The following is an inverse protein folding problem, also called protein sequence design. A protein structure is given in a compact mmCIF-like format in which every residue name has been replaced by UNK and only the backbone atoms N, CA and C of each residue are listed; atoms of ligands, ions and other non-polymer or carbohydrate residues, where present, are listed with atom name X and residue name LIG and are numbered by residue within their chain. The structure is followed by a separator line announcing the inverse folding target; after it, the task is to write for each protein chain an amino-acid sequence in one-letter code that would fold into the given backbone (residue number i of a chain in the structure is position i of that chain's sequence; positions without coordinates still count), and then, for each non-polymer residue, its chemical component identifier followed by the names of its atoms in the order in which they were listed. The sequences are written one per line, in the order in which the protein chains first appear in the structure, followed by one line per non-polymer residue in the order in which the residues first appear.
data_IF_955326867231
#
_entry.id   IF_955326867231
#
_cell.length_a   1.000
_cell.length_b   1.000
_cell.length_c   1.000
_cell.angle_alpha   90.00
_cell.angle_beta   90.00
_cell.angle_gamma   90.00
#
_symmetry.space_group_name_H-M   'P 1'
#
loop_
_entity.id
_entity.type
_entity.pdbx_description
1 polymer ?
#
# COMPACT_ATOMS: atom_id res chain seq x y z
N UNK A 1 -8.41 9.39 14.81
CA UNK A 1 -8.06 8.31 14.30
C UNK A 1 -6.94 8.55 13.11
N UNK A 2 -5.65 7.68 13.04
CA UNK A 2 -5.03 7.65 12.32
C UNK A 2 -5.22 6.90 10.92
N UNK A 3 -4.74 7.79 9.61
CA UNK A 3 -5.62 7.07 8.07
C UNK A 3 -3.90 6.76 7.35
N UNK A 4 -4.10 6.15 6.73
CA UNK A 4 -3.20 5.12 6.51
C UNK A 4 -2.80 5.03 5.05
N UNK A 5 -3.04 5.81 4.01
CA UNK A 5 -2.94 5.83 2.68
C UNK A 5 -2.22 5.04 1.99
N UNK A 6 -2.80 4.29 0.66
CA UNK A 6 -1.61 3.43 -0.36
C UNK A 6 -0.01 4.18 -0.72
N UNK A 7 0.12 3.84 -1.75
CA UNK A 7 0.62 4.56 -3.24
C UNK A 7 0.41 5.80 -3.72
N UNK A 8 1.05 6.93 -3.99
CA UNK A 8 0.73 8.34 -4.66
C UNK A 8 1.07 9.35 -3.84
N UNK A 9 0.98 9.04 -2.48
CA UNK A 9 1.37 10.26 -2.11
C UNK A 9 3.22 11.03 -1.56
N UNK A 10 3.59 10.05 -2.49
CA UNK A 10 5.24 10.01 -2.66
C UNK A 10 5.89 11.38 -3.61
N UNK A 11 6.53 11.55 -2.86
CA UNK A 11 7.78 12.83 -3.96
C UNK A 11 9.11 13.03 -3.70
N UNK A 12 9.88 13.16 -4.52
CA UNK A 12 11.59 13.66 -4.14
C UNK A 12 11.69 14.19 -2.66
N UNK A 13 12.22 13.78 -1.77
CA UNK A 13 12.29 14.73 -0.73
C UNK A 13 11.44 14.60 0.52
N UNK A 14 10.40 14.28 0.37
CA UNK A 14 9.27 14.06 0.98
C UNK A 14 9.65 14.01 2.52
N UNK A 15 10.40 13.19 3.49
CA UNK A 15 10.55 12.74 4.36
C UNK A 15 12.17 13.88 4.69
N UNK A 16 13.24 14.47 4.12
CA UNK A 16 14.64 15.16 4.20
C UNK A 16 14.33 16.82 5.19
N UNK A 17 13.48 17.10 5.18
CA UNK A 17 13.10 18.04 6.28
C UNK A 17 13.34 17.62 8.17
N UNK A 18 12.47 16.74 7.62
CA UNK A 18 12.09 16.00 9.21
C UNK A 18 13.14 15.15 9.76
N UNK A 19 13.76 14.20 8.91
CA UNK A 19 15.14 13.66 8.74
C UNK A 19 16.48 14.54 9.40
N UNK A 20 16.15 15.78 9.41
CA UNK A 20 17.93 16.82 9.62
C UNK A 20 16.97 17.55 10.72
N UNK A 21 15.49 17.98 11.04
CA UNK A 21 15.08 18.20 11.97
C UNK A 21 13.85 18.01 13.40
N UNK A 22 14.20 16.48 13.17
CA UNK A 22 13.21 15.58 14.26
C UNK A 22 13.97 14.73 14.67
N UNK A 23 14.35 14.91 15.79
CA UNK A 23 15.16 12.98 16.30
C UNK A 23 14.38 11.84 16.45
N UNK A 24 12.81 12.20 16.77
CA UNK A 24 11.95 11.16 16.95
C UNK A 24 11.51 10.59 15.34
N UNK A 25 11.73 11.43 14.36
CA UNK A 25 11.40 10.97 13.33
C UNK A 25 12.34 10.16 12.64
N UNK A 26 13.66 10.94 12.63
CA UNK A 26 14.84 9.69 12.29
C UNK A 26 15.07 8.67 12.83
N UNK A 27 15.19 8.60 14.56
CA UNK A 27 14.68 7.58 14.99
C UNK A 27 13.76 6.43 14.34
N UNK A 28 12.80 7.00 13.96
CA UNK A 28 11.50 5.72 13.61
C UNK A 28 12.51 5.35 12.42
N UNK A 29 12.74 6.08 11.72
CA UNK A 29 13.36 5.86 9.76
C UNK A 29 14.20 5.02 10.13
N UNK A 30 15.61 5.25 10.92
CA UNK A 30 16.51 4.45 11.01
C UNK A 30 16.18 3.03 11.35
N UNK A 31 15.18 2.75 12.58
CA UNK A 31 15.05 1.32 13.13
C UNK A 31 14.19 1.00 11.93
N UNK A 32 13.52 1.72 10.45
CA UNK A 32 12.73 0.78 9.74
C UNK A 32 13.85 0.18 8.55
N UNK A 33 15.13 1.42 8.51
CA UNK A 33 16.30 0.97 7.78
C UNK A 33 16.77 0.01 8.28
N UNK A 34 17.08 -0.09 9.38
CA UNK A 34 17.51 -1.52 10.25
C UNK A 34 16.64 -2.65 9.78
N UNK A 35 15.45 -2.67 10.37
CA UNK A 35 14.79 -4.00 9.42
C UNK A 35 14.51 -3.86 8.38
N UNK A 36 14.67 -3.57 7.24
CA UNK A 36 14.49 -3.10 5.83
C UNK A 36 15.83 -4.29 5.58
N UNK A 37 16.86 -4.37 6.40
CA UNK A 37 18.27 -4.70 5.51
C UNK A 37 18.39 -6.43 5.38
N UNK A 38 17.55 -6.90 6.56
CA UNK A 38 17.08 -8.42 5.66
C UNK A 38 16.63 -9.06 4.89
N UNK A 39 15.59 -7.75 4.28
CA UNK A 39 15.01 -8.39 3.11
C UNK A 39 15.45 -7.53 2.09
N UNK A 40 16.05 -6.53 1.59
CA UNK A 40 16.87 -5.48 0.77
C UNK A 40 17.93 -5.55 1.08
N UNK A 41 18.61 -5.35 -0.40
CA UNK A 41 20.19 -4.36 -0.54
C UNK A 41 20.21 -3.09 -0.72
N UNK A 42 19.29 -2.35 -0.21
CA UNK A 42 20.21 -0.46 -0.46
C UNK A 42 19.33 -0.20 1.03
N UNK A 43 19.66 0.92 0.76
CA UNK A 43 19.66 2.15 2.57
C UNK A 43 18.45 2.71 1.70
N UNK A 44 17.57 2.70 2.74
CA UNK A 44 16.16 3.57 3.15
C UNK A 44 16.45 5.21 2.92
N UNK A 45 17.79 5.37 3.72
CA UNK A 45 17.96 6.90 4.19
C UNK A 45 18.46 7.22 2.39
N UNK A 46 19.23 6.90 1.96
CA UNK A 46 19.77 6.95 0.47
C UNK A 46 18.72 6.86 -0.68
N UNK A 47 17.84 6.40 -0.25
CA UNK A 47 16.41 6.44 -1.45
C UNK A 47 15.67 7.72 -1.07
N UNK A 48 15.16 8.19 0.25
CA UNK A 48 14.75 9.30 0.81
C UNK A 48 15.25 10.75 0.84
N UNK A 49 16.90 10.40 0.43
CA UNK A 49 17.31 11.85 0.13
C UNK A 49 17.75 11.90 -1.63
N UNK A 50 17.50 10.80 -2.39
CA UNK A 50 17.94 10.70 -3.03
C UNK A 50 19.25 11.08 -3.74
N UNK A 51 20.32 9.96 -3.07
CA UNK A 51 21.95 10.14 -3.25
C UNK A 51 21.54 9.52 -4.23
N UNK A 52 23.28 9.71 -4.91
CA UNK A 52 23.93 9.61 -6.35
C UNK A 52 24.14 7.90 -6.08
N UNK A 53 23.28 7.01 -7.04
CA UNK A 53 22.89 5.61 -7.25
C UNK A 53 21.50 5.09 -6.15
N UNK A 54 21.04 5.85 -5.62
CA UNK A 54 20.16 5.42 -5.16
C UNK A 54 18.85 4.46 -5.60
N UNK A 55 18.14 3.68 -5.02
CA UNK A 55 16.78 3.19 -6.52
C UNK A 55 15.71 4.49 -6.44
N UNK A 56 15.07 4.30 -7.46
CA UNK A 56 14.11 5.48 -7.37
C UNK A 56 12.86 5.15 -6.92
N UNK A 57 11.90 6.09 -6.25
CA UNK A 57 10.73 5.95 -6.10
C UNK A 57 9.87 5.48 -7.27
N UNK A 58 9.99 5.31 -8.28
CA UNK A 58 9.00 5.06 -9.08
C UNK A 58 9.19 3.52 -9.46
N UNK A 59 9.70 3.15 -8.62
CA UNK A 59 9.71 0.92 -8.39
C UNK A 59 9.22 1.05 -7.21
N UNK A 60 8.23 0.01 -7.29
CA UNK A 60 7.18 -0.52 -6.28
C UNK A 60 7.73 -0.99 -5.23
N UNK A 61 8.96 -1.98 -5.61
CA UNK A 61 9.67 -2.56 -4.80
C UNK A 61 10.34 -1.58 -3.90
N UNK A 62 10.85 0.02 -3.96
CA UNK A 62 10.96 1.20 -3.31
C UNK A 62 10.31 1.88 -2.65
N UNK A 63 9.17 2.36 -3.45
CA UNK A 63 8.54 3.15 -3.13
C UNK A 63 7.41 2.45 -1.84
N UNK A 64 6.78 1.70 -2.01
CA UNK A 64 6.30 0.85 -0.78
C UNK A 64 6.80 0.71 0.80
N UNK A 65 7.93 -0.15 0.31
CA UNK A 65 8.74 0.59 2.09
C UNK A 65 9.29 1.89 2.51
N UNK A 66 9.50 2.58 1.43
CA UNK A 66 10.09 4.12 1.40
C UNK A 66 8.80 4.68 2.31
N UNK A 67 7.76 4.65 1.66
CA UNK A 67 6.09 5.31 2.09
C UNK A 67 5.78 4.69 3.50
N UNK A 68 5.90 3.20 3.75
CA UNK A 68 5.71 2.37 5.03
C UNK A 68 6.43 3.26 6.55
N UNK A 69 8.10 3.55 5.65
CA UNK A 69 8.67 4.02 6.80
C UNK A 69 8.18 5.30 7.18
N UNK A 70 8.26 6.49 6.26
CA UNK A 70 7.26 7.43 6.47
C UNK A 70 6.02 7.38 6.92
N UNK A 71 5.12 6.55 7.01
CA UNK A 71 3.86 6.93 7.45
C UNK A 71 4.63 6.99 8.64
N UNK A 72 4.77 5.68 9.23
CA UNK A 72 5.28 5.28 11.07
C UNK A 72 6.04 5.91 11.60
N UNK A 73 6.73 6.78 10.98
CA UNK A 73 7.75 7.57 11.49
C UNK A 73 7.16 9.43 11.68
N UNK A 74 6.17 9.29 10.88
CA UNK A 74 4.73 10.47 11.37
C UNK A 74 4.06 10.22 12.23
N UNK A 75 3.61 8.62 12.05
CA UNK A 75 3.05 8.54 13.26
C UNK A 75 3.64 8.68 14.83
N UNK A 76 5.18 7.95 14.80
CA UNK A 76 5.64 8.49 15.95
C UNK A 76 5.99 9.80 16.54
N UNK A 77 5.68 10.40 15.31
CA UNK A 77 5.91 12.24 15.71
C UNK A 77 4.50 13.15 16.34
N UNK A 78 3.31 12.30 15.79
CA UNK A 78 2.05 12.41 16.90
C UNK A 78 2.22 12.12 17.55
N UNK A 79 2.58 10.97 18.26
CA UNK A 79 2.31 10.32 19.38
C UNK A 79 3.48 10.87 20.55
N UNK A 80 4.68 11.47 19.82
CA UNK A 80 5.75 12.03 20.85
C UNK A 80 4.88 13.45 21.14
N UNK A 81 4.04 14.33 20.13
CA UNK A 81 3.19 15.28 20.48
C UNK A 81 1.99 15.34 21.44
N UNK A 82 2.15 14.10 21.99
CA UNK A 82 0.97 13.66 22.90
C UNK A 82 -0.39 13.04 22.00
N UNK A 83 -0.24 12.87 20.59
CA UNK A 83 -1.49 12.26 20.00
C UNK A 83 -1.41 11.15 19.81
N UNK A 84 -2.50 10.70 20.42
CA UNK A 84 -2.76 9.04 20.53
C UNK A 84 -3.82 8.45 19.79
N UNK A 85 -3.74 7.68 18.58
CA UNK A 85 -5.11 7.26 18.19
C UNK A 85 -5.73 5.96 18.58
N UNK A 86 -7.26 6.83 19.01
CA UNK A 86 -7.62 5.72 19.70
C UNK A 86 -8.54 4.66 18.74
N UNK A 87 -8.37 4.77 17.34
CA UNK A 87 -8.63 3.87 16.15
C UNK A 87 -7.38 4.06 14.65
N UNK A 88 -7.35 2.81 13.76
CA UNK A 88 -6.56 3.23 12.85
C UNK A 88 -7.49 2.76 11.78
N UNK A 89 -7.03 3.12 10.59
CA UNK A 89 -7.30 2.54 9.33
C UNK A 89 -6.28 3.06 8.34
N UNK A 90 -6.05 1.57 7.38
CA UNK A 90 -5.26 1.84 6.19
C UNK A 90 -5.81 1.08 5.50
N UNK A 91 -5.08 1.84 3.97
CA UNK A 91 -5.68 1.63 3.04
C UNK A 91 -5.24 0.83 1.50
N UNK A 92 -4.90 -0.42 1.17
CA UNK A 92 -4.28 -1.37 0.26
C UNK A 92 -3.00 -1.37 1.74
N UNK A 93 -1.93 -1.46 1.20
CA UNK A 93 -0.53 -1.45 1.47
C UNK A 93 -0.40 -0.26 3.08
N UNK A 94 -1.02 0.67 3.02
CA UNK A 94 -0.86 1.14 4.52
C UNK A 94 -1.56 0.81 5.17
N UNK A 95 -2.32 -0.17 5.34
CA UNK A 95 -3.01 -1.23 6.56
C UNK A 95 -1.78 -1.96 6.90
N UNK A 96 -0.43 -2.06 6.48
CA UNK A 96 0.54 -2.65 7.23
C UNK A 96 1.11 -1.02 8.22
N UNK A 97 1.65 -0.18 7.58
CA UNK A 97 1.62 0.66 8.52
C UNK A 97 0.84 1.07 9.81
N UNK A 98 -0.55 0.77 9.48
CA UNK A 98 -1.79 0.90 10.62
C UNK A 98 -1.45 -0.20 11.54
N UNK A 99 -1.35 -1.22 11.00
CA UNK A 99 -1.08 -2.57 11.94
C UNK A 99 0.29 -2.08 12.40
N UNK A 100 1.36 -2.07 12.36
CA UNK A 100 2.24 -1.72 12.97
C UNK A 100 2.36 -0.59 14.09
N UNK A 101 1.72 0.48 13.75
CA UNK A 101 0.80 1.00 14.73
C UNK A 101 0.13 1.03 15.95
N UNK A 102 -0.84 -0.06 15.36
CA UNK A 102 -1.74 -0.18 16.46
C UNK A 102 -0.97 -1.39 17.74
N UNK A 103 0.46 -2.07 17.06
CA UNK A 103 0.76 -2.91 17.78
C UNK A 103 0.57 -4.42 17.34
N UNK A 104 -0.70 -4.22 15.85
CA UNK A 104 -0.58 -5.70 15.72
C UNK A 104 0.78 -6.63 15.20
N UNK A 105 1.85 -5.94 14.55
CA UNK A 105 3.02 -6.15 13.64
C UNK A 105 4.16 -5.98 14.73
N UNK A 106 5.11 -6.68 15.04
CA UNK A 106 6.46 -6.30 15.21
C UNK A 106 6.95 -5.52 14.16
N UNK A 107 8.06 -4.75 14.43
CA UNK A 107 8.80 -4.21 13.00
C UNK A 107 9.12 -4.91 12.43
N UNK A 108 9.84 -5.83 12.66
CA UNK A 108 10.63 -6.75 11.43
C UNK A 108 9.23 -7.23 10.32
N UNK A 109 8.34 -7.86 11.10
CA UNK A 109 7.29 -8.73 10.40
C UNK A 109 6.57 -7.67 9.80
N UNK A 110 6.17 -6.20 10.11
CA UNK A 110 5.88 -4.95 9.19
C UNK A 110 6.84 -5.08 7.78
N UNK A 111 8.26 -4.66 8.24
CA UNK A 111 9.05 -4.76 7.30
C UNK A 111 9.03 -6.01 6.32
N UNK A 112 9.18 -7.46 6.91
CA UNK A 112 8.73 -8.66 5.90
C UNK A 112 7.77 -8.33 4.65
N UNK A 113 6.59 -7.67 5.41
CA UNK A 113 5.33 -7.94 4.46
C UNK A 113 5.76 -6.65 3.84
N UNK A 114 6.01 -5.55 4.15
CA UNK A 114 6.56 -4.49 3.40
C UNK A 114 7.28 -4.76 2.21
N UNK A 115 8.38 -5.37 2.04
CA UNK A 115 8.98 -5.77 1.80
C UNK A 115 9.14 -6.67 0.64
N UNK A 116 8.41 -7.87 1.11
CA UNK A 116 8.56 -9.32 0.25
C UNK A 116 7.76 -8.86 -0.94
N UNK A 117 6.05 -7.96 -0.51
CA UNK A 117 5.10 -7.97 -1.41
C UNK A 117 5.48 -7.14 -2.17
N UNK A 118 6.08 -6.16 -1.54
CA UNK A 118 6.30 -4.83 -3.28
C UNK A 118 7.63 -5.63 -3.86
N UNK A 119 8.47 -6.37 -3.70
CA UNK A 119 9.44 -7.09 -4.18
C UNK A 119 8.46 -8.12 -5.55
N UNK A 120 7.67 -9.43 -4.66
CA UNK A 120 6.78 -9.84 -5.65
C UNK A 120 5.75 -9.12 -6.39
N UNK A 121 5.42 -7.92 -5.99
CA UNK A 121 4.83 -7.29 -7.24
C UNK A 121 5.71 -6.90 -8.52
N UNK A 122 6.96 -6.19 -8.10
CA UNK A 122 7.83 -5.76 -9.02
C UNK A 122 7.93 -7.27 -9.68
N UNK A 123 8.71 -7.78 -9.65
CA UNK A 123 8.91 -9.18 -10.11
C UNK A 123 8.18 -9.94 -10.77
N UNK A 124 6.74 -10.31 -10.43
CA UNK A 124 6.29 -10.73 -11.05
C UNK A 124 4.99 -10.63 -12.19
N UNK A 125 4.53 -9.21 -11.27
CA UNK A 125 3.17 -8.36 -11.34
C UNK A 125 3.62 -7.03 -12.87
N UNK A 126 4.55 -6.15 -12.13
CA UNK A 126 5.01 -5.09 -13.02
C UNK A 126 4.96 -5.16 -14.83
N UNK A 127 4.41 -4.30 -15.11
CA UNK A 127 4.55 -4.12 -16.86
C UNK A 127 3.10 -5.25 -17.31
N UNK A 128 2.36 -6.16 -16.68
CA UNK A 128 1.61 -6.50 -16.80
C UNK A 128 0.23 -5.87 -16.76
N UNK A 129 -0.08 -4.67 -16.00
CA UNK A 129 -1.73 -4.55 -15.82
C UNK A 129 -1.22 -3.09 -15.41
N UNK A 130 -2.70 -2.18 -15.29
CA UNK A 130 -2.92 -1.17 -14.92
C UNK A 130 -3.87 -0.80 -13.67
N UNK A 131 -4.04 0.81 -13.72
CA UNK A 131 -5.20 1.42 -12.92
C UNK A 131 -5.71 1.88 -12.98
N UNK A 132 -7.33 2.76 -12.75
CA UNK A 132 -7.65 3.86 -13.14
C UNK A 132 -8.58 4.54 -12.39
N UNK A 133 -8.76 5.50 -11.87
CA UNK A 133 -9.78 6.08 -11.46
C UNK A 133 -10.75 6.64 -11.80
N UNK A 134 -11.79 6.25 -11.49
CA UNK A 134 -13.47 6.58 -12.05
C UNK A 134 -14.39 7.46 -11.17
N UNK A 135 -14.82 9.03 -11.86
CA UNK A 135 -15.71 9.42 -10.77
C UNK A 135 -17.00 9.09 -10.99
N UNK A 136 -17.24 7.78 -10.63
CA UNK A 136 -18.61 7.45 -10.36
C UNK A 136 -18.74 6.53 -9.28
N UNK A 137 -19.30 6.30 -8.85
CA UNK A 137 -20.27 4.98 -7.64
C UNK A 137 -19.88 3.73 -8.17
N UNK A 138 -19.38 2.86 -6.96
CA UNK A 138 -19.52 1.65 -7.39
C UNK A 138 -19.90 0.48 -7.57
N UNK A 139 -21.60 1.15 -7.95
CA UNK A 139 -22.99 0.37 -8.39
C UNK A 139 -22.83 0.54 -9.94
N UNK A 140 -22.29 1.55 -10.59
CA UNK A 140 -22.12 2.38 -11.68
C UNK A 140 -21.05 1.48 -12.62
N UNK A 141 -19.74 1.78 -11.29
CA UNK A 141 -18.94 0.93 -12.47
C UNK A 141 -18.73 -0.44 -12.06
N UNK A 142 -19.51 -1.14 -11.29
CA UNK A 142 -19.95 -2.83 -11.11
C UNK A 142 -20.61 -2.83 -12.74
N UNK A 143 -21.16 -2.03 -13.42
CA UNK A 143 -22.22 -2.23 -14.54
C UNK A 143 -21.29 -1.80 -15.81
N UNK A 144 -20.57 -1.02 -15.91
CA UNK A 144 -19.60 -0.41 -16.69
C UNK A 144 -18.70 -1.13 -17.04
N UNK A 145 -18.08 -2.12 -16.07
CA UNK A 145 -17.27 -3.00 -16.22
C UNK A 145 -17.51 -4.37 -16.38
N UNK A 146 -18.35 -4.73 -16.31
CA UNK A 146 -19.43 -6.15 -16.29
C UNK A 146 -18.83 -6.75 -17.81
N UNK A 147 -18.82 -6.22 -18.71
CA UNK A 147 -18.43 -6.63 -20.23
C UNK A 147 -17.02 -7.61 -20.21
N UNK A 148 -15.83 -6.61 -19.46
CA UNK A 148 -15.06 -7.01 -19.41
C UNK A 148 -14.75 -8.23 -18.74
N UNK A 149 -15.20 -8.77 -17.89
CA UNK A 149 -15.24 -10.28 -16.41
C UNK A 149 -13.99 -9.65 -15.87
N UNK A 150 -13.39 -10.94 -15.51
CA UNK A 150 -12.07 -10.78 -14.65
C UNK A 150 -11.22 -10.05 -15.24
N UNK A 151 -10.79 -9.65 -16.87
CA UNK A 151 -9.81 -8.88 -17.20
C UNK A 151 -10.30 -7.53 -16.64
N UNK A 152 -11.15 -6.64 -15.66
CA UNK A 152 -11.18 -5.56 -14.83
C UNK A 152 -11.49 -5.99 -13.47
N UNK A 153 -11.49 -5.22 -12.29
CA UNK A 153 -11.97 -5.21 -10.83
C UNK A 153 -12.07 -4.05 -10.76
N UNK A 154 -13.00 -4.28 -9.77
CA UNK A 154 -13.06 -2.85 -8.51
C UNK A 154 -11.90 -3.19 -7.62
N UNK A 155 -10.71 -2.23 -7.58
CA UNK A 155 -9.61 -2.19 -6.70
C UNK A 155 -9.79 -1.39 -5.36
N UNK A 156 -10.53 -0.45 -5.64
CA UNK A 156 -10.99 0.45 -4.04
C UNK A 156 -12.48 1.22 -4.52
N UNK A 157 -13.04 1.33 -2.91
CA UNK A 157 -14.00 2.46 -3.22
C UNK A 157 -13.30 3.47 -2.18
N UNK A 158 -13.11 4.41 -3.00
CA UNK A 158 -12.52 5.85 -1.49
C UNK A 158 -13.75 6.73 -1.43
N UNK A 159 -14.79 6.79 -2.07
CA UNK A 159 -16.04 6.89 -1.75
C UNK A 159 -17.29 7.39 -2.68
N UNK A 160 -18.31 7.89 -2.81
CA UNK A 160 -19.47 8.00 -3.53
C UNK A 160 -19.58 8.46 -4.88
N UNK A 161 -18.19 8.82 -5.41
CA UNK A 161 -17.94 9.02 -6.45
C UNK A 161 -16.40 9.08 -6.69
N UNK A 162 -15.69 7.84 -6.18
CA UNK A 162 -14.53 7.54 -6.42
C UNK A 162 -13.99 6.16 -6.26
N UNK A 163 -13.96 5.55 -7.49
CA UNK A 163 -13.71 4.21 -7.13
C UNK A 163 -12.29 4.05 -8.09
N UNK A 164 -11.46 2.98 -8.08
CA UNK A 164 -10.11 3.05 -8.55
C UNK A 164 -10.45 1.46 -9.28
N UNK A 165 -10.35 1.29 -10.54
CA UNK A 165 -10.40 0.12 -11.36
C UNK A 165 -8.64 -0.26 -11.78
N UNK A 166 -8.69 -2.07 -11.57
CA UNK A 166 -7.20 -2.53 -12.00
C UNK A 166 -7.61 -3.52 -12.88
N UNK A 167 -6.88 -3.80 -13.79
CA UNK A 167 -6.92 -5.02 -14.60
C UNK A 167 -5.98 -4.86 -15.86
N UNK A 168 -6.55 -5.74 -17.00
CA UNK A 168 -5.68 -5.87 -18.38
C UNK A 168 -5.42 -4.20 -18.54
N UNK A 169 -4.01 -3.72 -19.09
CA UNK A 169 -3.97 -2.53 -20.07
C UNK A 169 -4.99 -1.93 -20.79
N UNK A 170 -5.06 -3.12 -22.23
CA UNK A 170 -5.57 -2.61 -23.12
C UNK A 170 -7.33 -2.47 -22.54
N UNK A 171 -7.80 -3.67 -22.08
CA UNK A 171 -9.25 -3.38 -21.20
C UNK A 171 -9.26 -2.01 -20.47
N UNK A 172 -8.34 -1.60 -19.51
CA UNK A 172 -8.55 -0.33 -19.55
C UNK A 172 -8.37 0.99 -20.32
N UNK A 173 -8.04 0.32 -21.14
CA UNK A 173 -7.62 2.00 -22.60
C UNK A 173 -9.03 1.76 -22.93
N UNK A 174 -9.86 0.97 -23.49
CA UNK A 174 -11.36 0.53 -24.01
C UNK A 174 -12.16 1.27 -23.42
N UNK A 175 -12.04 1.13 -21.55
CA UNK A 175 -12.71 1.61 -20.78
C UNK A 175 -12.72 2.86 -20.59
N UNK A 176 -11.61 3.70 -20.43
CA UNK A 176 -11.15 4.94 -20.51
C UNK A 176 -11.92 5.57 -21.54
N UNK A 177 -11.83 5.28 -22.69
CA UNK A 177 -12.24 5.76 -24.14
C UNK A 177 -13.92 5.74 -24.09
N UNK A 178 -14.69 4.77 -23.49
CA UNK A 178 -16.03 4.60 -23.39
C UNK A 178 -16.07 5.73 -22.26
N UNK A 179 -15.38 5.98 -21.31
CA UNK A 179 -15.65 7.10 -20.16
C UNK A 179 -15.43 8.21 -20.86
N UNK A 180 -14.77 8.83 -22.03
CA UNK A 180 -14.55 9.69 -22.42
C UNK A 180 -15.76 10.31 -23.67
N UNK A 181 -15.54 9.16 -24.29
CA UNK A 181 -17.37 9.49 -25.16
C UNK A 181 -18.54 9.76 -24.09
N UNK A 182 -18.69 9.41 -23.08
CA UNK A 182 -20.02 9.45 -21.71
C UNK A 182 -19.57 10.90 -21.18
N UNK A 183 -18.75 11.52 -21.29
CA UNK A 183 -17.75 12.68 -20.43
C UNK A 183 -17.57 12.06 -18.67
N UNK A 184 -17.37 11.58 -18.70
CA UNK A 184 -17.18 10.43 -16.83
C UNK A 184 -15.49 11.05 -17.11
N UNK A 185 -15.03 11.42 -16.56
CA UNK A 185 -13.92 11.51 -15.31
C UNK A 185 -13.27 10.47 -15.20
N UNK A 186 -12.19 9.65 -16.10
CA UNK A 186 -11.07 8.40 -15.71
C UNK A 186 -10.05 9.12 -15.66
N UNK A 187 -9.27 8.97 -15.01
CA UNK A 187 -7.66 8.89 -14.95
C UNK A 187 -6.75 7.59 -14.64
N UNK A 188 -5.73 7.53 -15.79
CA UNK A 188 -4.65 6.31 -15.05
C UNK A 188 -4.10 6.75 -13.89
N UNK A 189 -3.92 6.02 -13.11
CA UNK A 189 -2.34 5.92 -12.01
C UNK A 189 -1.72 5.77 -12.40
N UNK A 190 -0.58 5.97 -11.94
CA UNK A 190 0.95 6.31 -11.88
C UNK A 190 1.05 4.86 -11.59
N UNK A 191 0.93 3.43 -11.98
CA UNK A 191 1.53 2.22 -11.55
C UNK A 191 1.24 1.25 -13.05
N UNK A 192 2.13 0.36 -13.03
CA UNK A 192 2.23 -0.67 -14.31
C UNK A 192 1.96 -2.05 -13.53
N UNK A 193 1.41 -2.41 -12.79
CA UNK A 193 0.66 -3.58 -12.34
C UNK A 193 -0.79 -3.16 -11.86
N UNK A 194 -1.58 -4.43 -11.59
CA UNK A 194 -3.15 -4.77 -11.62
C UNK A 194 -3.31 -4.83 -10.27
N UNK A 195 -3.37 -4.27 -8.82
CA UNK A 195 -3.57 -5.09 -7.65
C UNK A 195 -5.13 -5.35 -7.36
N UNK A 196 -5.29 -5.78 -6.77
CA UNK A 196 -6.59 -5.96 -5.99
C UNK A 196 -7.71 -6.73 -7.05
N UNK A 197 -6.97 -7.41 -8.18
CA UNK A 197 -7.76 -8.36 -9.30
C UNK A 197 -6.85 -9.85 -9.19
N UNK A 198 -7.92 -10.58 -10.17
CA UNK A 198 -7.19 -11.87 -10.62
C UNK A 198 -5.76 -12.12 -10.94
N UNK A 199 -5.42 -10.74 -11.42
CA UNK A 199 -3.58 -10.72 -11.53
C UNK A 199 -2.79 -11.32 -10.51
N UNK A 200 -3.28 -11.00 -9.32
CA UNK A 200 -2.57 -10.80 -8.03
C UNK A 200 -2.43 -12.35 -7.45
N UNK A 201 -3.23 -13.59 -8.16
CA UNK A 201 -2.96 -14.90 -8.01
C UNK A 201 -1.99 -15.16 -8.45
N UNK A 202 -1.24 -14.54 -9.26
CA UNK A 202 0.00 -15.03 -9.67
C UNK A 202 1.16 -14.95 -8.85
N UNK A 203 1.15 -14.51 -7.54
CA UNK A 203 2.01 -14.31 -6.42
C UNK A 203 1.31 -14.62 -5.30
N UNK A 204 0.02 -15.50 -5.15
CA UNK A 204 -0.43 -16.18 -3.77
C UNK A 204 0.34 -17.38 -3.48
N UNK A 205 0.66 -18.13 -3.67
CA UNK A 205 1.59 -19.38 -3.11
C UNK A 205 3.02 -18.69 -2.77
N UNK A 206 3.60 -18.37 -3.66
CA UNK A 206 4.91 -17.45 -2.99
C UNK A 206 4.78 -16.29 -2.05
N UNK A 207 3.53 -15.74 -2.11
CA UNK A 207 3.39 -14.52 -0.85
C UNK A 207 3.29 -15.31 0.21
N UNK A 208 2.16 -16.26 -0.05
CA UNK A 208 1.74 -16.92 1.60
C UNK A 208 3.17 -17.76 1.77
N UNK A 209 3.80 -18.35 1.34
CA UNK A 209 5.17 -19.04 1.89
C UNK A 209 6.29 -18.03 2.87
N UNK A 210 5.85 -17.17 1.70
CA UNK A 210 7.73 -15.60 2.32
C UNK A 210 7.29 -15.24 3.82
N UNK A 211 5.69 -15.08 3.97
CA UNK A 211 4.99 -14.63 5.01
C UNK A 211 4.51 -15.54 6.17
N UNK A 212 4.67 -16.33 5.54
CA UNK A 212 4.24 -18.16 6.53
C UNK A 212 4.91 -17.95 8.02
N UNK A 213 5.92 -16.97 8.73
CA UNK A 213 6.74 -17.30 9.80
C UNK A 213 6.38 -15.79 10.38
N UNK A 214 5.20 -14.59 9.93
CA UNK A 214 4.65 -13.70 10.64
C UNK A 214 4.23 -13.98 12.19
N UNK A 215 3.96 -13.55 13.04
CA UNK A 215 3.26 -13.51 14.31
C UNK A 215 2.42 -12.45 14.77
N UNK A 216 1.43 -12.44 14.27
CA UNK A 216 0.42 -11.24 14.57
C UNK A 216 0.36 -11.21 15.81
N UNK A 217 0.10 -10.00 16.68
CA UNK A 217 -0.12 -9.83 17.95
C UNK A 217 -1.23 -9.00 18.22
N UNK A 218 -1.98 -9.17 19.50
CA UNK A 218 -3.08 -8.46 20.18
C UNK A 218 -2.88 -7.06 20.15
N UNK A 219 -3.63 -6.65 19.36
CA UNK A 219 -3.66 -5.06 19.79
C UNK A 219 -5.03 -4.76 20.38
N UNK A 220 -4.54 -3.33 21.34
CA UNK A 220 -5.50 -2.55 22.32
C UNK A 220 -6.25 -1.28 21.25
N UNK A 221 -5.57 -0.72 20.30
CA UNK A 221 -5.56 -0.08 19.36
C UNK A 221 -7.04 -0.78 18.25
N UNK A 222 -7.95 -0.14 18.06
CA UNK A 222 -9.05 -0.35 17.38
C UNK A 222 -8.47 -0.45 16.06
N UNK A 223 -8.47 -1.41 15.25
CA UNK A 223 -7.67 -1.25 13.67
C UNK A 223 -8.80 -1.87 12.83
N UNK A 224 -9.65 -1.16 11.60
CA UNK A 224 -10.66 -1.10 11.17
C UNK A 224 -10.30 -1.72 10.00
N UNK A 225 -10.28 -2.34 9.43
CA UNK A 225 -10.04 -3.40 8.14
C UNK A 225 -10.69 -2.83 7.28
N UNK A 226 -10.31 -2.51 6.25
CA UNK A 226 -10.81 -1.94 4.78
C UNK A 226 -10.78 -3.58 3.70
N UNK A 227 -10.53 -4.69 4.36
CA UNK A 227 -10.46 -6.29 3.98
C UNK A 227 -11.94 -6.46 4.10
N UNK A 228 -12.37 -6.30 5.34
CA UNK A 228 -13.45 -7.10 5.91
C UNK A 228 -14.53 -6.39 6.77
N UNK A 229 -13.90 -4.90 6.14
CA UNK A 229 -15.22 -3.84 6.82
C UNK A 229 -15.52 -3.92 7.75
N UNK A 230 -14.78 -4.41 9.08
CA UNK A 230 -15.11 -4.16 10.32
C UNK A 230 -13.67 -3.74 11.00
N UNK A 231 -14.35 -4.23 12.80
CA UNK A 231 -12.98 -3.83 13.54
C UNK A 231 -12.16 -5.47 13.41
N UNK A 232 -11.32 -5.74 13.19
CA UNK A 232 -10.76 -6.99 13.04
C UNK A 232 -9.85 -7.75 14.38
N UNK A 233 -10.11 -8.43 14.87
CA UNK A 233 -8.90 -9.46 15.75
C UNK A 233 -7.35 -9.38 15.47
N UNK A 234 -6.41 -8.83 15.45
CA UNK A 234 -5.68 -8.38 14.63
C UNK A 234 -4.43 -9.75 15.42
N UNK A 235 -4.53 -10.64 15.98
CA UNK A 235 -4.01 -12.16 15.83
C UNK A 235 -4.11 -12.68 14.64
N UNK A 236 -5.43 -12.32 13.87
CA UNK A 236 -5.66 -13.31 12.17
C UNK A 236 -5.06 -12.60 11.45
N UNK A 237 -4.21 -11.47 11.84
CA UNK A 237 -3.41 -10.85 10.37
C UNK A 237 -2.68 -11.62 10.02
N UNK A 238 -2.17 -12.72 9.57
CA UNK A 238 -1.45 -14.09 8.90
C UNK A 238 -1.44 -13.42 7.65
N UNK A 239 -0.43 -14.30 7.28
CA UNK A 239 -0.11 -14.36 5.83
C UNK A 239 -1.34 -14.25 4.35
N UNK A 240 -2.70 -15.14 4.97
CA UNK A 240 -3.65 -15.09 4.43
C UNK A 240 -4.26 -13.72 4.40
N UNK A 241 -4.33 -13.40 5.29
CA UNK A 241 -4.89 -11.53 5.74
C UNK A 241 -4.42 -10.78 4.42
N UNK A 242 -3.00 -11.37 4.71
CA UNK A 242 -2.03 -10.00 4.00
C UNK A 242 -1.82 -10.29 2.22
N UNK A 243 -2.29 -11.63 1.87
CA UNK A 243 -2.91 -11.89 1.10
C UNK A 243 -3.89 -11.40 0.07
N UNK A 244 -5.20 -11.59 0.65
CA UNK A 244 -6.28 -10.81 0.59
C UNK A 244 -6.62 -9.28 0.51
N UNK A 245 -5.67 -8.31 1.24
CA UNK A 245 -4.77 -6.81 1.39
C UNK A 245 -4.64 -6.46 0.34
#
# INVERSE_FOLDING_TARGET
VFVFPGQGAQWVGMAVGLLNSSPVFAERIAACGEAFAEFVDWRLEDVLRDEDGAPTLERVDIVQPALFAVMVSLAALWRASGVEPAAVVGHSQGEIAAAYVAGALSLRDAARIVTVRSRLVRERLAGRGAMVSIALSADHVTELIAPYRNRVSIAAVNGPASVVISGEPDALDALIATCERDEIRARRIAVDYASHSAQVEAIESELLELLAPLEPQRSTIRLYSTVTDSVIDTTTMDAGYWYRN
#
